data_IF_929426525961
#
_entry.id   IF_929426525961
#
_cell.length_a   1.000
_cell.length_b   1.000
_cell.length_c   1.000
_cell.angle_alpha   90.00
_cell.angle_beta   90.00
_cell.angle_gamma   90.00
#
_symmetry.space_group_name_H-M   'P 1'
#
loop_
_entity.id
_entity.type
_entity.pdbx_description
1 polymer ?
#
# COMPACT_ATOMS: atom_id res chain seq x y z
N UNK A 1 12.23 5.70 -2.01
CA UNK A 1 12.97 7.46 -2.36
C UNK A 1 13.51 7.83 -1.06
N UNK A 2 12.75 9.30 -0.62
CA UNK A 2 13.14 9.82 0.38
C UNK A 2 13.43 8.86 1.76
N UNK A 3 13.03 8.07 1.92
CA UNK A 3 13.27 7.54 3.31
C UNK A 3 13.13 7.90 4.43
N UNK A 4 11.92 9.12 4.30
CA UNK A 4 11.60 9.63 5.46
C UNK A 4 9.67 10.05 5.40
N UNK A 5 9.47 9.10 4.74
CA UNK A 5 8.27 9.21 4.72
C UNK A 5 7.30 10.31 4.13
N UNK A 6 8.66 11.61 3.21
CA UNK A 6 7.79 12.65 3.14
C UNK A 6 7.05 12.29 1.53
N UNK A 7 7.52 11.23 0.63
CA UNK A 7 7.24 10.61 -0.84
C UNK A 7 6.51 10.18 -0.91
N UNK A 8 5.67 9.52 -0.15
CA UNK A 8 4.81 8.31 -0.28
C UNK A 8 5.07 7.02 -1.14
N UNK A 9 5.98 6.97 -1.69
CA UNK A 9 6.21 6.03 -2.63
C UNK A 9 6.44 4.52 -1.57
N UNK A 10 6.41 4.49 -0.88
CA UNK A 10 6.67 3.05 -0.16
C UNK A 10 5.76 2.84 0.84
N UNK A 11 4.28 3.77 0.35
CA UNK A 11 3.53 3.42 0.77
C UNK A 11 2.52 1.83 1.00
N UNK A 12 2.14 1.18 1.56
CA UNK A 12 1.57 -0.50 1.82
C UNK A 12 0.73 0.09 2.86
N UNK A 13 -0.47 -1.05 2.65
CA UNK A 13 -1.64 -1.38 3.34
C UNK A 13 -1.63 -2.08 4.19
N UNK A 14 -1.56 -2.14 5.99
CA UNK A 14 -2.05 -2.82 6.96
C UNK A 14 -3.33 -2.96 7.38
N UNK A 15 -3.58 -4.13 7.99
CA UNK A 15 -4.66 -4.78 8.97
C UNK A 15 -4.14 -5.28 10.23
N UNK A 16 -4.55 -4.23 11.16
CA UNK A 16 -3.99 -4.18 12.99
C UNK A 16 -5.11 -4.43 13.40
N UNK A 17 -4.78 -5.29 14.70
CA UNK A 17 -5.97 -4.71 15.82
C UNK A 17 -5.86 -3.33 16.44
N UNK A 18 -7.60 -2.89 16.09
CA UNK A 18 -7.99 -1.41 16.93
C UNK A 18 -7.55 -1.25 18.27
N UNK A 19 -7.87 0.09 18.16
CA UNK A 19 -7.71 0.43 19.87
C UNK A 19 -8.53 -0.03 20.75
N UNK A 20 -9.87 -0.15 19.76
CA UNK A 20 -11.14 -0.65 19.96
C UNK A 20 -10.87 -2.60 20.29
N UNK A 21 -11.08 -2.74 21.37
CA UNK A 21 -11.10 -4.39 21.52
C UNK A 21 -12.19 -5.36 20.89
N UNK A 22 -11.61 -6.14 19.78
CA UNK A 22 -11.99 -7.33 19.10
C UNK A 22 -11.90 -6.52 17.49
N UNK A 23 -11.89 -5.38 17.03
CA UNK A 23 -11.35 -4.49 15.80
C UNK A 23 -10.44 -4.84 15.12
N UNK A 24 -10.16 -5.00 13.84
CA UNK A 24 -9.27 -5.00 12.80
C UNK A 24 -9.61 -3.66 12.17
N UNK A 25 -8.56 -3.20 12.02
CA UNK A 25 -8.28 -1.74 10.92
C UNK A 25 -7.31 -1.67 10.08
N UNK A 26 -8.06 -1.41 9.04
CA UNK A 26 -7.15 -1.24 7.65
C UNK A 26 -6.49 0.44 7.28
N UNK A 27 -5.07 0.36 7.33
CA UNK A 27 -5.15 1.99 6.65
C UNK A 27 -3.69 1.76 6.50
N UNK A 28 -3.29 2.94 6.04
CA UNK A 28 -1.91 3.30 5.00
C UNK A 28 -0.53 3.53 6.17
N UNK A 29 0.51 2.82 5.59
CA UNK A 29 1.89 3.45 6.22
C UNK A 29 3.03 3.30 5.45
N UNK A 30 4.15 3.81 6.18
CA UNK A 30 5.24 4.27 5.21
C UNK A 30 6.56 3.33 5.74
N UNK A 31 6.82 2.20 4.94
CA UNK A 31 7.16 1.01 5.24
C UNK A 31 8.88 1.98 5.13
N UNK A 32 9.34 2.67 4.91
CA UNK A 32 10.55 2.79 4.91
C UNK A 32 10.94 3.59 6.41
N UNK A 33 9.92 4.17 7.36
CA UNK A 33 10.37 4.14 8.53
C UNK A 33 9.13 3.12 9.49
N UNK A 34 8.53 2.53 8.78
CA UNK A 34 8.11 1.48 9.83
C UNK A 34 8.83 0.34 10.18
N UNK A 35 9.15 0.00 11.88
CA UNK A 35 10.27 -0.85 12.19
C UNK A 35 9.23 -2.09 11.96
N UNK A 36 10.16 -3.60 11.20
CA UNK A 36 9.45 -4.55 11.26
C UNK A 36 9.03 -5.10 12.49
N UNK A 37 9.87 -5.05 13.86
CA UNK A 37 9.52 -5.37 15.07
C UNK A 37 8.07 -5.09 15.61
N UNK A 38 7.69 -3.95 14.80
CA UNK A 38 6.16 -3.09 15.44
C UNK A 38 4.68 -3.56 14.63
N UNK A 39 5.39 -4.40 13.96
CA UNK A 39 4.00 -4.99 13.25
C UNK A 39 4.19 -6.32 12.94
N UNK A 40 4.22 -6.84 14.10
CA UNK A 40 4.65 -8.06 14.67
C UNK A 40 2.72 -9.00 14.69
N UNK A 41 2.42 -10.22 13.93
CA UNK A 41 0.93 -10.50 13.88
C UNK A 41 0.19 -9.74 13.37
N UNK A 42 0.90 -8.47 11.98
CA UNK A 42 -0.43 -7.90 11.21
C UNK A 42 -0.27 -8.07 9.90
N UNK A 43 -1.42 -8.33 9.18
CA UNK A 43 -1.16 -8.29 7.56
C UNK A 43 -1.12 -7.02 7.05
N UNK A 44 -0.38 -7.77 6.38
CA UNK A 44 0.53 -6.45 5.66
C UNK A 44 0.41 -6.85 3.84
N UNK A 45 -0.21 -5.88 2.88
CA UNK A 45 -0.43 -5.62 1.22
C UNK A 45 -0.08 -4.76 0.83
N UNK A 46 1.23 -5.32 -0.05
CA UNK A 46 1.47 -4.92 -1.02
C UNK A 46 1.40 -4.82 -2.38
N UNK A 47 1.71 -3.51 -3.56
CA UNK A 47 0.70 -3.28 -4.76
C UNK A 47 1.24 -5.08 -5.30
N UNK A 48 1.84 -5.84 -5.19
CA UNK A 48 1.96 -7.31 -5.88
C UNK A 48 0.77 -7.80 -5.14
N UNK A 49 0.55 -7.69 -3.67
CA UNK A 49 -1.01 -8.41 -3.24
C UNK A 49 -1.94 -8.59 -3.56
N UNK A 50 -2.16 -7.01 -4.27
CA UNK A 50 -3.81 -6.91 -4.39
C UNK A 50 -3.92 -6.97 -5.88
N UNK A 51 -3.16 -7.23 -6.94
CA UNK A 51 -3.33 -7.51 -7.92
C UNK A 51 -1.98 -7.88 -9.01
N UNK A 52 -1.84 -8.37 -9.35
CA UNK A 52 -0.66 -8.52 -11.03
C UNK A 52 -1.35 -9.38 -11.91
N UNK A 53 0.05 -9.21 -13.36
CA UNK A 53 -0.41 -9.08 -14.70
C UNK A 53 -0.68 -11.39 -14.71
N UNK A 54 -0.08 -11.90 -13.23
CA UNK A 54 -0.42 -12.85 -13.46
C UNK A 54 -1.79 -14.09 -12.96
N UNK A 55 -2.45 -12.87 -12.04
CA UNK A 55 -3.67 -13.24 -11.52
C UNK A 55 -4.48 -12.10 -11.46
N UNK A 56 -4.27 -11.12 -12.37
CA UNK A 56 -5.38 -10.11 -12.60
C UNK A 56 -4.63 -9.01 -12.37
N UNK A 57 -5.36 -7.32 -12.16
CA UNK A 57 -4.97 -6.41 -11.75
C UNK A 57 -6.05 -6.22 -10.87
N UNK A 58 -6.23 -5.45 -9.75
CA UNK A 58 -7.38 -4.64 -8.86
C UNK A 58 -7.42 -3.49 -9.77
N UNK A 59 -8.90 -3.40 -9.90
CA UNK A 59 -9.45 -2.07 -10.35
C UNK A 59 -8.75 -0.45 -10.47
N UNK A 60 -8.08 -0.31 -8.98
CA UNK A 60 -7.33 0.95 -8.76
C UNK A 60 -6.36 0.59 -9.96
N UNK A 61 -5.45 -0.73 -10.46
CA UNK A 61 -4.39 -0.58 -10.89
C UNK A 61 -4.21 -0.53 -12.43
N UNK A 62 -5.92 -1.34 -12.77
CA UNK A 62 -6.07 -0.89 -13.97
C UNK A 62 -6.61 0.50 -14.50
N UNK A 63 -7.19 1.41 -13.28
CA UNK A 63 -7.88 2.77 -13.98
C UNK A 63 -6.42 3.19 -14.05
N UNK A 64 -5.88 3.74 -12.97
CA UNK A 64 -4.43 4.47 -13.02
C UNK A 64 -3.65 4.67 -14.08
N UNK A 65 -3.46 3.29 -14.56
CA UNK A 65 -2.99 2.72 -16.01
C UNK A 65 -3.56 3.24 -17.29
N UNK A 66 -5.17 3.09 -17.09
CA UNK A 66 -6.04 3.42 -18.42
C UNK A 66 -5.83 4.85 -18.62
N UNK A 67 -6.00 5.75 -17.36
CA UNK A 67 -6.61 7.18 -17.55
C UNK A 67 -5.12 7.85 -17.35
N UNK A 68 -4.25 7.37 -17.87
CA UNK A 68 -2.56 8.19 -18.12
C UNK A 68 -2.44 8.48 -16.74
N UNK A 69 -3.09 7.75 -15.68
CA UNK A 69 -1.84 8.64 -14.30
C UNK A 69 -0.72 8.08 -14.00
N UNK A 70 -0.20 7.56 -14.80
CA UNK A 70 1.30 7.27 -14.67
C UNK A 70 2.23 7.59 -16.02
N UNK A 71 3.28 8.15 -15.60
CA UNK A 71 4.83 8.46 -16.54
C UNK A 71 5.70 7.63 -16.34
N UNK A 72 6.46 7.59 -15.61
CA UNK A 72 8.04 7.17 -15.09
C UNK A 72 7.22 5.65 -13.88
N UNK A 73 5.80 5.76 -14.04
CA UNK A 73 6.05 4.40 -12.52
C UNK A 73 6.43 4.32 -11.09
N UNK A 74 7.40 5.29 -11.17
CA UNK A 74 7.99 5.26 -10.01
C UNK A 74 7.18 5.12 -8.80
N UNK A 75 6.41 6.21 -8.53
CA UNK A 75 5.46 7.07 -7.63
C UNK A 75 4.11 6.11 -7.57
N UNK A 76 3.40 5.12 -9.01
CA UNK A 76 2.20 4.57 -8.97
C UNK A 76 2.12 3.62 -7.77
N UNK A 77 2.76 2.62 -7.34
CA UNK A 77 3.00 1.86 -6.47
C UNK A 77 2.16 2.11 -5.27
N UNK A 78 2.54 3.84 -4.69
CA UNK A 78 2.40 4.54 -3.84
C UNK A 78 1.36 4.81 -3.85
N UNK A 79 0.52 5.67 -5.26
CA UNK A 79 -0.72 5.96 -5.35
C UNK A 79 -1.62 5.51 -5.03
N UNK A 80 -1.10 3.74 -5.63
CA UNK A 80 -2.49 2.53 -5.59
C UNK A 80 -2.15 2.30 -4.13
N UNK A 81 -1.96 1.75 -3.30
CA UNK A 81 -1.88 1.77 -2.23
C UNK A 81 -2.68 2.65 -1.34
N UNK A 82 -2.09 3.68 -1.11
CA UNK A 82 -3.22 5.12 -0.36
C UNK A 82 -4.52 5.06 -1.05
N UNK A 83 -4.78 4.45 -1.93
CA UNK A 83 -6.37 4.27 -2.72
C UNK A 83 -7.08 2.86 -2.02
N UNK A 84 -6.30 1.64 -1.95
CA UNK A 84 -6.60 0.67 -1.68
C UNK A 84 -6.86 0.49 -0.24
N UNK A 85 -6.11 1.48 0.80
CA UNK A 85 -6.10 1.67 2.28
C UNK A 85 -6.93 2.10 2.89
#
# INVERSE_FOLDING_TARGET
>A
MCKEAGCGCCAVTVTSPSSDLGKLETYSVQSCVTPLYAVDGWQINTIEGIGSQKKGFHPIQERIAKFNGTQCGYCTPGFVMNMYG
#
